data_IF_482974943896
#
_entry.id   IF_482974943896
#
_cell.length_a   1.000
_cell.length_b   1.000
_cell.length_c   1.000
_cell.angle_alpha   90.00
_cell.angle_beta   90.00
_cell.angle_gamma   90.00
#
_symmetry.space_group_name_H-M   'P 1'
#
loop_
_entity.id
_entity.type
_entity.pdbx_description
1 polymer ?
#
# COMPACT_ATOMS: atom_id res chain seq x y z
N UNK A 1 -32.59 -54.44 19.06
CA UNK A 1 -32.30 -53.22 18.69
C UNK A 1 -30.84 -53.22 17.88
N UNK A 2 -30.10 -54.31 17.54
CA UNK A 2 -28.32 -53.79 17.64
C UNK A 2 -28.28 -54.15 16.23
N UNK A 3 -29.24 -54.90 15.48
CA UNK A 3 -28.85 -55.23 13.87
C UNK A 3 -28.60 -54.08 12.82
N UNK A 4 -28.69 -52.40 13.12
CA UNK A 4 -28.68 -51.39 12.42
C UNK A 4 -27.35 -51.04 12.59
N UNK A 5 -26.76 -50.88 13.97
CA UNK A 5 -25.52 -50.46 14.42
C UNK A 5 -24.15 -51.52 13.69
N UNK A 6 -24.95 -52.88 13.60
CA UNK A 6 -23.90 -53.87 12.87
C UNK A 6 -24.05 -53.47 11.35
N UNK A 7 -25.01 -53.05 10.57
CA UNK A 7 -24.71 -52.34 9.30
C UNK A 7 -24.33 -51.46 9.27
N UNK A 8 -24.54 -50.43 9.89
CA UNK A 8 -23.45 -48.55 10.04
C UNK A 8 -22.23 -49.37 9.75
N UNK A 9 -21.77 -50.43 10.85
CA UNK A 9 -20.50 -50.68 11.29
C UNK A 9 -19.68 -51.66 9.69
N UNK A 10 -20.33 -52.35 9.25
CA UNK A 10 -20.17 -52.94 7.94
C UNK A 10 -19.96 -51.90 7.07
N UNK A 11 -21.19 -51.08 6.61
CA UNK A 11 -21.18 -50.06 5.70
C UNK A 11 -20.07 -48.98 5.63
N UNK A 12 -19.82 -48.38 7.05
CA UNK A 12 -18.61 -47.21 7.46
C UNK A 12 -17.32 -47.96 7.13
N UNK A 13 -16.62 -49.07 7.60
CA UNK A 13 -15.44 -50.22 7.19
C UNK A 13 -15.23 -50.09 5.84
N UNK A 14 -16.23 -50.58 5.20
CA UNK A 14 -15.84 -51.03 3.90
C UNK A 14 -16.14 -49.67 2.75
N UNK A 15 -16.36 -48.18 3.57
CA UNK A 15 -16.17 -46.93 3.06
C UNK A 15 -14.78 -46.74 3.37
N UNK A 16 -14.38 -46.33 4.46
CA UNK A 16 -13.06 -46.08 5.13
C UNK A 16 -12.00 -46.72 4.64
N UNK A 17 -12.19 -47.85 4.17
CA UNK A 17 -11.16 -48.84 3.81
C UNK A 17 -10.47 -48.61 2.55
N UNK A 18 -11.63 -48.09 1.56
CA UNK A 18 -11.20 -47.92 0.29
C UNK A 18 -10.24 -47.02 0.03
N UNK A 19 -9.06 -47.50 -1.24
CA UNK A 19 -8.23 -46.43 -1.09
C UNK A 19 -8.18 -44.82 -1.29
N UNK A 20 -9.81 -45.21 -2.53
CA UNK A 20 -9.95 -43.37 -2.73
C UNK A 20 -11.09 -42.92 -1.65
N UNK A 21 -11.07 -43.32 -0.32
CA UNK A 21 -11.64 -42.83 0.25
C UNK A 21 -10.72 -42.04 1.27
N UNK A 22 -9.48 -42.74 1.74
CA UNK A 22 -8.24 -42.64 2.13
C UNK A 22 -7.74 -41.25 1.39
N UNK A 23 -7.47 -41.59 0.12
CA UNK A 23 -7.11 -40.30 -0.63
C UNK A 23 -7.60 -39.46 -0.53
N UNK A 24 -8.58 -39.30 -0.81
CA UNK A 24 -9.70 -38.22 -0.59
C UNK A 24 -9.86 -37.47 0.18
N UNK A 25 -9.88 -38.16 1.37
CA UNK A 25 -9.62 -37.80 3.01
C UNK A 25 -8.53 -36.79 2.97
N UNK A 26 -7.67 -37.66 2.39
CA UNK A 26 -6.00 -36.05 2.56
C UNK A 26 -5.96 -35.70 1.90
N UNK A 27 -6.57 -35.87 0.69
CA UNK A 27 -6.27 -34.93 -0.46
C UNK A 27 -7.09 -33.66 -0.68
N UNK A 28 -8.32 -34.03 0.07
CA UNK A 28 -9.24 -32.93 0.07
C UNK A 28 -8.61 -31.54 0.93
N UNK A 29 -8.74 -31.85 2.12
CA UNK A 29 -7.56 -31.35 3.05
C UNK A 29 -6.62 -30.29 2.49
N UNK A 30 -5.64 -30.91 2.18
CA UNK A 30 -4.48 -30.15 1.26
C UNK A 30 -4.69 -29.37 0.25
N UNK A 31 -5.47 -29.98 -1.07
CA UNK A 31 -6.35 -28.91 -1.95
C UNK A 31 -6.90 -27.50 -1.58
N UNK A 32 -7.58 -27.61 -0.22
CA UNK A 32 -8.21 -26.49 0.51
C UNK A 32 -6.71 -25.35 0.75
N UNK A 33 -6.09 -26.08 1.12
CA UNK A 33 -5.15 -25.20 1.80
C UNK A 33 -4.45 -24.40 0.28
N UNK A 34 -4.18 -25.39 -0.72
CA UNK A 34 -3.58 -24.58 -1.65
C UNK A 34 -3.93 -23.72 -2.63
N UNK A 35 -5.38 -23.84 -2.11
CA UNK A 35 -6.77 -22.88 -2.88
C UNK A 35 -6.07 -21.59 -2.54
N UNK A 36 -6.12 -21.65 -0.92
CA UNK A 36 -5.83 -20.28 -0.18
C UNK A 36 -5.09 -19.89 -0.18
N UNK A 37 -3.53 -20.43 -0.39
CA UNK A 37 -2.19 -20.36 -0.11
C UNK A 37 -1.72 -20.09 -1.76
N UNK A 38 -1.83 -20.58 -2.55
CA UNK A 38 -1.54 -20.39 -4.07
C UNK A 38 -1.81 -19.19 -4.44
N UNK A 39 -2.76 -18.07 -4.04
CA UNK A 39 -3.47 -17.01 -4.54
C UNK A 39 -2.59 -15.83 -3.95
N UNK A 40 -2.65 -16.39 -2.66
CA UNK A 40 -1.37 -15.29 -1.84
C UNK A 40 -0.09 -15.29 -2.14
N UNK A 41 0.62 -16.23 -1.92
CA UNK A 41 1.99 -16.52 -2.57
C UNK A 41 2.04 -15.57 -4.07
N UNK A 42 1.51 -16.33 -4.94
CA UNK A 42 1.19 -15.52 -5.92
C UNK A 42 0.94 -13.78 -5.80
N UNK A 43 0.13 -13.54 -5.73
CA UNK A 43 -0.48 -12.03 -4.89
C UNK A 43 1.08 -11.10 -4.22
N UNK A 44 1.74 -12.20 -3.45
CA UNK A 44 3.21 -11.63 -3.07
C UNK A 44 4.15 -11.31 -3.81
N UNK A 45 4.21 -12.37 -4.87
CA UNK A 45 5.62 -12.44 -5.86
C UNK A 45 5.33 -11.68 -6.80
N UNK A 46 3.98 -10.99 -6.87
CA UNK A 46 4.30 -9.28 -8.12
C UNK A 46 5.06 -7.93 -6.91
N UNK A 47 5.82 -8.24 -6.54
CA UNK A 47 7.16 -7.21 -6.20
C UNK A 47 7.77 -6.13 -7.35
N UNK A 48 6.18 -6.49 -8.35
CA UNK A 48 6.83 -4.87 -9.54
C UNK A 48 6.44 -3.82 -8.68
N UNK A 49 7.50 -3.14 -7.95
CA UNK A 49 7.96 -1.73 -7.62
C UNK A 49 6.99 -1.12 -8.67
N UNK A 50 6.04 0.02 -8.12
CA UNK A 50 5.62 0.48 -8.89
C UNK A 50 5.89 1.92 -9.14
N UNK A 51 6.58 2.52 -10.20
CA UNK A 51 7.48 3.62 -10.61
C UNK A 51 6.59 4.64 -11.02
N UNK A 52 7.06 5.60 -10.20
CA UNK A 52 6.26 7.06 -10.78
C UNK A 52 7.03 8.21 -11.00
N UNK A 53 7.33 8.64 -12.30
CA UNK A 53 7.87 9.77 -13.25
C UNK A 53 7.71 10.72 -12.89
N UNK A 54 8.06 12.01 -11.81
CA UNK A 54 7.65 12.90 -11.76
C UNK A 54 8.21 14.17 -12.48
N UNK A 55 7.42 14.86 -12.99
CA UNK A 55 8.36 16.14 -14.18
C UNK A 55 7.39 17.12 -12.80
N UNK A 56 8.31 18.19 -12.38
CA UNK A 56 7.78 19.41 -11.49
C UNK A 56 8.75 20.89 -12.15
N UNK A 57 7.78 21.68 -12.90
CA UNK A 57 7.64 22.37 -13.76
C UNK A 57 8.72 23.80 -12.76
N UNK A 58 8.09 24.04 -11.45
CA UNK A 58 8.46 24.99 -10.33
C UNK A 58 10.32 24.58 -9.49
N UNK A 59 10.70 23.67 -10.44
CA UNK A 59 11.88 22.96 -9.19
C UNK A 59 11.89 23.33 -7.77
N UNK A 60 10.78 22.81 -7.11
CA UNK A 60 10.82 23.13 -5.30
C UNK A 60 11.76 21.60 -5.52
N UNK A 61 12.84 21.97 -4.94
CA UNK A 61 13.91 20.33 -4.55
C UNK A 61 13.26 20.62 -3.07
N UNK A 62 12.49 21.38 -2.16
CA UNK A 62 12.31 20.49 -1.35
C UNK A 62 10.45 19.83 -1.11
N UNK A 63 10.20 19.46 -2.35
CA UNK A 63 9.14 18.75 -2.15
C UNK A 63 9.06 17.73 -3.20
N UNK A 64 10.77 16.68 -2.39
CA UNK A 64 10.87 15.57 -2.89
C UNK A 64 9.72 14.48 -1.86
N UNK A 65 8.90 13.83 -2.84
CA UNK A 65 8.62 12.68 -2.42
C UNK A 65 9.51 11.32 -1.97
N UNK A 66 9.52 10.77 -0.77
CA UNK A 66 9.79 9.54 -0.51
C UNK A 66 9.99 7.92 -1.28
N UNK A 67 11.16 7.29 -1.53
CA UNK A 67 10.69 5.94 -2.41
C UNK A 67 9.96 4.95 -1.00
N UNK A 68 9.89 3.79 -1.20
CA UNK A 68 9.39 2.82 -0.45
C UNK A 68 9.86 1.45 -0.86
N UNK A 69 9.09 0.49 -0.20
CA UNK A 69 9.85 -1.03 -0.75
C UNK A 69 8.87 -1.10 -2.60
N UNK A 70 7.35 -0.91 -2.25
CA UNK A 70 6.88 -0.69 -3.46
C UNK A 70 6.67 0.46 -4.30
N UNK A 71 7.02 1.23 -4.06
CA UNK A 71 6.96 2.32 -4.97
C UNK A 71 8.29 2.97 -5.16
N UNK A 72 8.31 3.79 -6.63
CA UNK A 72 9.65 4.18 -6.66
C UNK A 72 9.48 5.75 -7.59
N UNK A 73 10.08 7.30 -6.99
CA UNK A 73 9.88 7.98 -7.71
C UNK A 73 10.97 8.38 -8.03
N UNK A 74 11.24 8.39 -9.85
CA UNK A 74 12.20 9.15 -10.65
C UNK A 74 12.00 10.38 -11.17
N UNK A 75 12.23 11.51 -10.62
CA UNK A 75 12.47 12.92 -11.16
C UNK A 75 13.33 13.22 -12.22
N UNK A 76 12.15 13.70 -13.00
CA UNK A 76 12.73 13.89 -14.74
C UNK A 76 12.80 15.40 -14.93
N UNK A 77 13.85 15.76 -14.50
CA UNK A 77 13.94 17.44 -14.35
C UNK A 77 14.50 17.79 -15.93
N UNK A 78 13.83 18.88 -16.28
CA UNK A 78 14.09 19.05 -17.69
C UNK A 78 13.49 17.94 -18.97
N UNK A 79 12.53 17.80 -18.72
CA UNK A 79 11.61 16.88 -19.82
C UNK A 79 11.10 18.04 -20.29
N UNK A 80 10.40 18.03 -22.04
CA UNK A 80 9.46 18.91 -21.98
C UNK A 80 8.10 17.69 -21.95
N UNK A 81 7.20 17.44 -21.26
CA UNK A 81 6.03 16.52 -20.89
C UNK A 81 5.53 16.07 -22.28
N UNK A 82 4.93 17.55 -23.42
CA UNK A 82 4.29 17.09 -24.66
C UNK A 82 4.96 16.27 -25.36
N UNK A 83 6.46 16.66 -25.02
CA UNK A 83 7.10 15.65 -26.30
C UNK A 83 7.44 14.28 -25.99
N UNK A 84 7.20 13.95 -24.87
CA UNK A 84 8.06 13.07 -23.99
C UNK A 84 6.73 12.12 -23.79
N UNK A 85 5.30 12.47 -23.11
CA UNK A 85 4.42 11.91 -22.95
C UNK A 85 4.15 10.08 -23.12
N UNK A 86 4.16 10.27 -24.48
CA UNK A 86 3.59 8.67 -24.60
C UNK A 86 5.01 7.39 -24.49
N UNK A 87 6.31 7.83 -24.75
CA UNK A 87 7.53 7.17 -24.06
C UNK A 87 7.58 7.18 -22.98
N UNK A 88 7.14 8.06 -21.96
CA UNK A 88 7.23 8.22 -20.37
C UNK A 88 6.10 7.25 -19.97
N UNK A 89 4.80 7.14 -20.68
CA UNK A 89 3.68 6.37 -20.17
C UNK A 89 4.11 5.17 -20.52
N UNK A 90 5.02 4.50 -21.49
CA UNK A 90 5.52 3.05 -21.60
C UNK A 90 6.57 2.77 -20.76
N UNK A 91 6.75 3.52 -20.11
CA UNK A 91 8.22 3.26 -19.51
C UNK A 91 8.08 2.93 -18.01
N UNK A 92 7.17 4.15 -17.39
CA UNK A 92 7.00 4.07 -16.04
C UNK A 92 5.33 3.47 -15.76
N UNK A 93 4.71 3.08 -15.00
CA UNK A 93 3.31 2.95 -14.31
C UNK A 93 2.58 4.07 -14.56
N UNK A 94 2.86 5.42 -13.87
CA UNK A 94 2.82 6.62 -13.88
C UNK A 94 3.48 7.50 -13.87
N UNK A 95 2.73 8.72 -14.43
CA UNK A 95 3.35 9.76 -14.48
C UNK A 95 2.87 10.97 -13.76
N UNK A 96 2.79 11.86 -13.35
CA UNK A 96 3.00 12.81 -12.37
C UNK A 96 3.34 13.64 -12.83
N UNK A 97 2.90 15.12 -13.41
CA UNK A 97 2.97 16.70 -13.60
C UNK A 97 2.45 17.61 -12.32
N UNK A 98 3.37 18.43 -12.02
CA UNK A 98 3.15 19.78 -11.32
C UNK A 98 3.44 20.66 -12.24
N UNK A 99 2.14 20.96 -12.88
CA UNK A 99 2.33 22.37 -13.83
C UNK A 99 3.00 23.69 -12.88
N UNK A 100 3.79 24.78 -13.64
CA UNK A 100 3.62 25.85 -13.26
C UNK A 100 2.95 26.60 -13.00
N UNK A 101 2.90 26.95 -11.59
CA UNK A 101 1.85 27.51 -10.80
C UNK A 101 2.57 29.47 -10.71
N UNK A 102 1.44 29.88 -10.04
CA UNK A 102 1.72 31.52 -10.01
C UNK A 102 1.88 31.90 -8.31
N UNK A 103 1.14 30.58 -7.52
CA UNK A 103 0.69 30.27 -6.38
C UNK A 103 0.76 29.54 -5.31
N UNK A 104 1.62 28.72 -4.57
CA UNK A 104 1.29 27.51 -3.76
C UNK A 104 -0.33 26.71 -3.37
N UNK A 105 -0.83 28.18 -3.26
CA UNK A 105 -1.98 27.27 -3.07
C UNK A 105 -2.98 26.64 -4.39
N UNK A 106 -2.31 27.02 -5.60
CA UNK A 106 -3.10 26.41 -6.57
C UNK A 106 -2.15 25.02 -6.98
N UNK A 107 -1.32 24.33 -6.28
CA UNK A 107 -0.47 23.45 -6.06
C UNK A 107 -1.55 21.96 -5.94
N UNK A 108 -2.22 22.19 -4.88
CA UNK A 108 -3.81 21.29 -4.60
C UNK A 108 -4.12 21.08 -5.22
N UNK A 109 -4.85 21.58 -6.31
CA UNK A 109 -5.80 20.75 -7.48
C UNK A 109 -4.98 21.05 -8.68
N UNK A 110 -4.10 20.98 -8.95
CA UNK A 110 -3.33 21.26 -10.35
C UNK A 110 -2.14 19.87 -10.44
N UNK A 111 -1.90 19.29 -9.61
CA UNK A 111 -1.18 18.21 -9.97
C UNK A 111 -1.72 16.50 -10.83
N UNK A 112 -1.39 16.55 -11.53
CA UNK A 112 -2.31 15.61 -12.92
C UNK A 112 -1.23 14.43 -13.01
N UNK A 113 -2.06 13.53 -12.95
CA UNK A 113 -1.46 12.18 -13.49
C UNK A 113 -1.83 11.45 -14.36
N UNK A 114 -1.19 10.56 -15.42
CA UNK A 114 -1.29 9.75 -16.67
C UNK A 114 -0.84 8.92 -16.00
N UNK A 115 -1.58 7.79 -16.92
CA UNK A 115 -1.25 6.13 -17.14
C UNK A 115 -1.95 5.40 -18.21
N UNK A 116 -1.26 4.07 -18.42
CA UNK A 116 -2.26 3.15 -19.03
C UNK A 116 -2.69 2.83 -18.39
N UNK A 117 -2.70 2.46 -16.78
CA UNK A 117 -3.13 1.49 -16.34
C UNK A 117 -4.30 2.30 -14.94
N UNK A 118 -5.25 2.07 -14.47
CA UNK A 118 -5.65 2.44 -12.82
C UNK A 118 -4.87 2.62 -11.70
N UNK A 119 -4.39 3.85 -11.12
CA UNK A 119 -4.20 3.65 -9.96
C UNK A 119 -4.79 3.21 -8.76
N UNK A 120 -3.90 2.25 -7.89
CA UNK A 120 -4.90 1.78 -6.83
C UNK A 120 -5.00 2.74 -5.90
N UNK A 121 -6.08 2.62 -5.51
CA UNK A 121 -6.39 3.44 -3.72
C UNK A 121 -5.64 3.46 -3.06
N UNK A 122 -4.54 2.68 -2.54
CA UNK A 122 -3.78 2.62 -1.26
C UNK A 122 -2.75 3.17 -2.15
N UNK A 123 -2.19 3.45 -3.58
CA UNK A 123 -1.40 3.94 -3.98
C UNK A 123 -1.02 5.50 -4.18
N UNK A 124 -2.68 5.89 -4.45
CA UNK A 124 -3.46 7.59 -4.53
C UNK A 124 -3.36 7.78 -3.29
N UNK A 125 -3.95 7.07 -2.07
CA UNK A 125 -3.47 7.60 -0.44
C UNK A 125 -2.19 7.95 -0.06
N UNK A 126 -1.42 6.76 -1.04
CA UNK A 126 0.10 7.19 -0.18
C UNK A 126 1.13 8.74 -0.73
N UNK A 127 0.69 8.51 -1.84
CA UNK A 127 1.00 9.90 -2.99
C UNK A 127 0.28 11.05 -2.44
N UNK A 128 -1.09 10.96 -1.98
CA UNK A 128 -1.38 12.04 -1.68
C UNK A 128 -0.84 12.80 -0.07
N UNK A 129 -0.91 11.64 0.56
CA UNK A 129 -0.54 11.83 1.84
C UNK A 129 1.04 12.28 1.80
N UNK A 130 1.56 12.01 0.72
CA UNK A 130 3.16 12.70 1.04
C UNK A 130 2.90 14.06 0.82
N UNK A 131 2.61 14.03 -0.80
CA UNK A 131 2.44 15.81 -1.14
C UNK A 131 1.60 16.47 0.10
N UNK A 132 0.52 16.32 0.50
CA UNK A 132 0.08 17.00 1.44
C UNK A 132 0.87 17.35 2.56
N UNK A 133 1.47 16.73 3.28
CA UNK A 133 2.53 16.58 3.92
C UNK A 133 3.60 17.63 3.41
N UNK A 134 4.00 17.80 2.39
CA UNK A 134 5.30 18.80 1.57
C UNK A 134 4.63 20.16 1.47
N UNK A 135 3.76 20.18 1.15
CA UNK A 135 2.44 21.16 0.88
C UNK A 135 2.29 22.26 2.81
N UNK A 136 1.61 21.58 2.88
CA UNK A 136 2.08 22.10 4.78
C UNK A 136 3.00 22.56 5.28
N UNK A 137 4.32 21.61 4.76
CA UNK A 137 5.20 22.20 5.10
C UNK A 137 5.54 23.65 4.48
N UNK A 138 5.61 23.65 3.23
CA UNK A 138 5.61 25.13 2.79
C UNK A 138 4.76 25.71 2.99
N UNK A 139 3.81 25.74 3.11
CA UNK A 139 2.81 26.74 3.81
C UNK A 139 3.45 27.19 5.25
N UNK A 140 3.87 26.57 6.00
CA UNK A 140 4.38 26.55 7.42
C UNK A 140 5.52 27.59 6.73
N UNK A 141 6.25 27.14 6.53
CA UNK A 141 7.53 28.20 5.79
C UNK A 141 7.03 29.39 5.46
N UNK A 142 6.13 29.81 4.67
CA UNK A 142 5.63 30.65 3.82
C UNK A 142 5.17 31.68 5.15
N UNK A 143 4.58 31.03 5.71
CA UNK A 143 4.02 31.95 7.26
C UNK A 143 5.01 31.96 8.03
N UNK A 144 6.31 31.82 7.93
CA UNK A 144 7.68 32.21 8.71
C UNK A 144 7.07 31.05 9.97
N UNK A 145 6.79 29.98 9.96
CA UNK A 145 6.66 29.04 11.08
C UNK A 145 7.56 27.85 10.30
N UNK A 146 8.74 27.54 11.40
CA UNK A 146 9.66 26.78 10.84
C UNK A 146 9.30 25.49 11.38
N UNK A 147 8.64 24.14 10.78
CA UNK A 147 8.13 22.95 10.83
C UNK A 147 8.91 22.62 12.19
N UNK A 148 10.61 22.21 12.12
CA UNK A 148 11.13 22.28 13.28
C UNK A 148 10.87 22.47 14.34
N UNK A 149 10.60 23.82 14.59
CA UNK A 149 10.16 24.48 15.54
C UNK A 149 9.25 23.59 16.56
N UNK A 150 8.15 23.35 15.28
CA UNK A 150 6.53 22.74 16.38
C UNK A 150 6.93 21.39 16.25
N UNK A 151 7.61 20.76 15.61
CA UNK A 151 7.96 18.89 16.20
C UNK A 151 8.77 19.24 17.29
N UNK A 152 9.73 20.29 17.41
CA UNK A 152 10.45 20.30 18.77
C UNK A 152 9.50 20.73 20.53
N UNK A 153 8.30 21.55 19.90
CA UNK A 153 7.60 21.88 20.49
C UNK A 153 6.31 20.74 21.00
N UNK A 154 6.35 20.02 20.83
CA UNK A 154 5.50 18.88 20.76
C UNK A 154 5.96 17.99 22.41
N UNK A 155 4.72 18.44 23.41
CA UNK A 155 5.07 17.39 24.71
C UNK A 155 4.71 15.83 24.47
N UNK A 156 5.13 15.16 25.10
CA UNK A 156 4.94 13.86 24.79
C UNK A 156 5.01 12.86 26.66
N UNK A 157 3.64 13.74 27.38
CA UNK A 157 3.32 12.79 28.89
C UNK A 157 3.83 11.51 28.75
N UNK A 158 3.98 10.87 29.50
CA UNK A 158 3.81 9.20 29.90
C UNK A 158 3.09 9.55 31.69
N UNK A 159 2.28 9.02 31.24
CA UNK A 159 1.63 8.96 32.60
C UNK A 159 2.49 7.74 33.39
N UNK A 160 2.45 8.06 34.85
CA UNK A 160 2.81 6.81 35.53
C UNK A 160 1.51 6.61 36.52
N UNK A 161 0.89 5.14 36.47
CA UNK A 161 -0.34 4.71 37.03
C UNK A 161 0.51 3.99 38.28
N UNK A 162 -0.18 4.37 39.29
CA UNK A 162 0.02 3.10 40.72
C UNK A 162 -1.30 2.34 41.39
N UNK A 163 -1.40 1.46 41.53
CA UNK A 163 -2.50 0.60 42.15
C UNK A 163 -2.04 0.46 43.63
N UNK A 164 -2.86 1.35 44.20
CA UNK A 164 -2.72 1.43 46.04
C UNK A 164 -4.12 0.33 47.04
N UNK A 165 -3.40 -0.09 47.96
CA UNK A 165 -4.03 -0.76 48.61
C UNK A 165 -4.93 0.18 49.52
N UNK A 166 -5.59 -0.63 50.67
CA UNK A 166 -6.70 -0.17 52.10
C UNK A 166 -5.57 0.59 52.94
N UNK A 167 -4.80 0.67 52.70
CA UNK A 167 -3.77 1.22 54.16
C UNK A 167 -2.80 2.33 53.28
N UNK A 168 -3.00 2.63 51.48
CA UNK A 168 -2.25 4.03 51.35
C UNK A 168 -1.72 3.65 50.14
#
# INVERSE_FOLDING_TARGET
MNKLLLIIKREYLSRVRKKSFIIMTLLTPLFMIGVFVVPILLASSSEDKTTIAIIDNNKFNEFRLTSSHNLEYNYLNELNLEQHKTTLIETYDFLLHIPEIDSIQQIESSIEVYSTNQMSLSIKQNVENQIDKKLTNLYLLQSGINPDQIKKSQSKSRIKTYVVDEQG
#
